data_IF_722616232171
#
_entry.id   IF_722616232171
#
_cell.length_a   1.000
_cell.length_b   1.000
_cell.length_c   1.000
_cell.angle_alpha   90.00
_cell.angle_beta   90.00
_cell.angle_gamma   90.00
#
_symmetry.space_group_name_H-M   'P 1'
#
loop_
_entity.id
_entity.type
_entity.pdbx_description
1 polymer ?
#
# COMPACT_ATOMS: atom_id res chain seq x y z
N UNK A 1 13.16 -30.87 -14.47
CA UNK A 1 12.95 -30.27 -13.20
C UNK A 1 12.01 -29.61 -13.16
N UNK A 2 10.51 -29.76 -12.35
CA UNK A 2 9.54 -29.26 -13.08
C UNK A 2 9.63 -28.26 -11.01
N UNK A 3 9.91 -26.61 -11.42
CA UNK A 3 9.59 -25.88 -10.79
C UNK A 3 8.59 -24.75 -10.87
N UNK A 4 7.98 -25.88 -9.95
CA UNK A 4 6.40 -25.57 -9.88
C UNK A 4 5.78 -24.90 -8.27
N UNK A 5 4.92 -23.54 -8.07
CA UNK A 5 4.18 -23.01 -6.79
C UNK A 5 3.65 -22.17 -6.90
N UNK A 6 3.04 -21.44 -7.48
CA UNK A 6 1.40 -21.17 -7.58
C UNK A 6 1.26 -20.91 -9.02
N UNK A 7 0.33 -21.55 -9.79
CA UNK A 7 0.36 -21.33 -11.07
C UNK A 7 -1.01 -20.67 -10.77
N UNK A 8 -1.49 -19.59 -11.86
CA UNK A 8 -2.53 -18.76 -11.97
C UNK A 8 -3.69 -19.09 -12.82
N UNK A 9 -4.60 -19.25 -12.26
CA UNK A 9 -5.74 -20.16 -12.82
C UNK A 9 -6.58 -18.63 -13.50
N UNK A 10 -6.84 -17.31 -12.61
CA UNK A 10 -7.20 -16.29 -12.93
C UNK A 10 -6.73 -15.28 -11.99
N UNK A 11 -6.23 -13.98 -12.89
CA UNK A 11 -5.71 -13.35 -12.42
C UNK A 11 -6.26 -12.06 -12.24
N UNK A 12 -6.50 -11.03 -10.88
CA UNK A 12 -7.34 -9.94 -10.73
C UNK A 12 -6.22 -8.93 -11.20
N UNK A 13 -7.04 -7.97 -11.23
CA UNK A 13 -6.57 -7.20 -12.21
C UNK A 13 -5.78 -5.93 -11.26
N UNK A 14 -4.50 -5.99 -11.64
CA UNK A 14 -3.48 -4.90 -11.01
C UNK A 14 -2.95 -5.74 -9.77
N UNK A 15 -2.52 -6.98 -9.61
CA UNK A 15 -2.12 -7.84 -8.60
C UNK A 15 -0.51 -7.91 -9.22
N UNK A 16 0.53 -7.36 -8.15
CA UNK A 16 1.65 -7.03 -8.46
C UNK A 16 2.16 -7.59 -7.49
N UNK A 17 3.67 -7.79 -7.63
CA UNK A 17 4.99 -8.29 -6.45
C UNK A 17 5.26 -6.81 -5.92
N UNK A 18 5.43 -6.85 -4.37
CA UNK A 18 5.45 -5.63 -3.86
C UNK A 18 7.04 -6.06 -2.30
N UNK A 19 7.59 -5.41 -2.19
CA UNK A 19 8.30 -5.33 -0.85
C UNK A 19 8.21 -4.28 -0.34
N UNK A 20 9.45 -3.89 0.47
CA UNK A 20 9.57 -2.51 1.00
C UNK A 20 9.74 -1.10 0.40
N UNK A 21 10.09 -1.73 -1.06
CA UNK A 21 10.51 -0.65 -2.09
C UNK A 21 11.82 -0.19 -1.97
N UNK A 22 12.18 0.39 -3.44
CA UNK A 22 13.57 0.62 -3.16
C UNK A 22 14.13 2.11 -3.03
N UNK A 23 15.42 2.24 -2.43
CA UNK A 23 15.76 3.30 -1.85
C UNK A 23 17.00 3.88 -2.53
N UNK A 24 17.30 5.61 -2.57
CA UNK A 24 18.56 5.72 -2.59
C UNK A 24 18.38 5.56 -4.28
N UNK A 25 17.66 5.78 -5.15
CA UNK A 25 17.91 5.75 -6.46
C UNK A 25 16.80 6.93 -7.37
N UNK A 26 16.27 8.23 -6.23
CA UNK A 26 15.36 8.98 -6.61
C UNK A 26 16.10 9.82 -7.64
N UNK A 27 17.26 10.22 -7.75
CA UNK A 27 18.27 10.77 -8.16
C UNK A 27 18.86 10.55 -9.90
N UNK A 28 18.21 9.41 -9.95
CA UNK A 28 18.24 8.55 -11.37
C UNK A 28 16.67 8.56 -12.09
N UNK A 29 15.85 9.40 -10.76
CA UNK A 29 14.08 9.15 -11.98
C UNK A 29 13.35 8.14 -11.24
N UNK A 30 14.27 6.95 -10.63
CA UNK A 30 13.71 5.55 -10.17
C UNK A 30 13.22 6.17 -8.91
N UNK A 31 11.47 6.08 -8.54
CA UNK A 31 10.42 5.38 -7.77
C UNK A 31 10.64 4.49 -6.21
N UNK A 32 10.41 4.93 -5.27
CA UNK A 32 10.62 4.67 -4.28
C UNK A 32 9.64 2.44 -4.30
N UNK A 33 8.12 3.09 -4.98
CA UNK A 33 7.44 2.05 -5.21
C UNK A 33 7.59 1.74 -3.92
N UNK A 34 6.97 -0.27 -3.18
CA UNK A 34 7.07 -0.69 -2.43
C UNK A 34 5.33 -0.97 -2.13
N UNK A 35 5.11 -1.19 -0.46
CA UNK A 35 3.58 -1.75 -0.13
C UNK A 35 3.01 -0.31 -0.04
N UNK A 36 1.69 -0.18 -0.51
CA UNK A 36 0.77 0.96 -0.17
C UNK A 36 0.39 1.38 1.20
N UNK A 37 -0.20 -0.42 1.87
CA UNK A 37 -0.54 -0.64 3.15
C UNK A 37 0.74 -1.58 4.29
N UNK A 38 2.27 -0.94 4.41
CA UNK A 38 2.78 -1.48 4.96
C UNK A 38 2.30 -1.90 6.63
N UNK A 39 1.57 -1.63 7.32
CA UNK A 39 1.10 -2.34 7.97
C UNK A 39 0.17 -3.49 8.10
N UNK A 40 -0.69 -3.70 6.92
CA UNK A 40 -0.83 -4.97 6.34
C UNK A 40 0.00 -5.77 5.94
N UNK A 41 1.08 -5.65 5.09
CA UNK A 41 1.89 -6.38 4.68
C UNK A 41 2.72 -6.45 5.91
N UNK A 42 3.30 -6.10 6.85
CA UNK A 42 4.24 -6.31 7.86
C UNK A 42 3.87 -7.40 8.37
N UNK A 43 2.32 -7.39 8.64
CA UNK A 43 1.17 -8.23 9.65
C UNK A 43 1.69 -9.52 9.06
N UNK A 44 0.85 -9.37 7.24
CA UNK A 44 1.28 -10.62 6.77
C UNK A 44 2.34 -11.26 6.83
N UNK A 45 3.87 -10.98 6.77
CA UNK A 45 4.75 -11.50 7.28
C UNK A 45 5.26 -12.09 8.34
N UNK A 46 4.59 -10.97 9.43
CA UNK A 46 4.95 -11.18 10.79
C UNK A 46 3.89 -12.57 11.42
N UNK A 47 2.94 -12.65 10.45
CA UNK A 47 2.48 -14.21 10.19
C UNK A 47 2.86 -15.83 10.11
N UNK A 48 3.81 -15.47 8.97
CA UNK A 48 4.67 -16.27 8.44
C UNK A 48 5.95 -16.50 8.78
N UNK A 49 6.27 -15.89 9.51
CA UNK A 49 7.65 -15.56 10.15
C UNK A 49 8.63 -15.51 9.14
N UNK A 50 8.27 -14.60 8.33
CA UNK A 50 9.42 -14.28 7.31
C UNK A 50 9.80 -12.41 7.66
N UNK A 51 11.01 -11.84 7.31
CA UNK A 51 11.42 -10.39 6.95
C UNK A 51 10.26 -10.03 7.20
N UNK A 52 9.85 -8.77 7.88
CA UNK A 52 8.64 -7.93 7.13
C UNK A 52 8.58 -6.99 6.56
N UNK A 53 9.99 -6.66 5.55
CA UNK A 53 10.14 -6.20 4.31
C UNK A 53 10.55 -7.04 3.26
N UNK A 54 9.77 -8.61 3.28
CA UNK A 54 10.02 -9.70 2.65
C UNK A 54 8.67 -9.62 1.19
N UNK A 55 8.88 -10.43 0.47
CA UNK A 55 8.00 -9.85 -0.92
C UNK A 55 6.71 -10.40 -0.67
N UNK A 56 5.67 -9.86 -1.32
CA UNK A 56 4.28 -10.17 -0.88
C UNK A 56 3.72 -9.94 -2.80
N UNK A 57 2.21 -10.62 -2.31
CA UNK A 57 1.67 -9.78 -3.42
C UNK A 57 0.99 -9.23 -2.71
N UNK A 58 0.43 -7.75 -3.83
CA UNK A 58 -0.39 -7.25 -3.36
C UNK A 58 -1.48 -6.76 -4.81
N UNK A 59 -2.74 -6.98 -4.40
CA UNK A 59 -4.40 -7.50 -5.23
C UNK A 59 -5.09 -6.22 -4.91
N UNK A 60 -5.45 -5.15 -5.80
CA UNK A 60 -6.23 -4.65 -5.76
C UNK A 60 -7.47 -4.80 -6.22
N UNK A 61 -7.57 -5.77 -6.89
CA UNK A 61 -8.92 -6.06 -7.33
C UNK A 61 -9.19 -7.57 -6.79
N UNK A 62 -11.03 -8.02 -6.47
CA UNK A 62 -11.18 -9.58 -6.51
C UNK A 62 -11.19 -10.34 -7.56
N UNK A 63 -11.53 -11.32 -7.17
CA UNK A 63 -10.85 -12.44 -8.12
C UNK A 63 -9.87 -13.38 -8.75
N UNK A 64 -9.01 -12.94 -7.82
CA UNK A 64 -7.51 -13.61 -7.75
C UNK A 64 -7.80 -15.42 -7.63
N UNK A 65 -7.60 -16.18 -8.39
CA UNK A 65 -7.20 -17.79 -8.15
C UNK A 65 -6.40 -18.73 -8.98
N UNK A 66 -5.69 -18.97 -7.67
CA UNK A 66 -4.38 -19.76 -7.65
C UNK A 66 -4.98 -21.26 -7.49
N UNK A 67 -3.80 -22.11 -7.84
CA UNK A 67 -3.17 -23.41 -7.78
C UNK A 67 -1.71 -23.87 -7.34
N UNK A 68 -1.54 -24.55 -5.67
CA UNK A 68 -0.69 -24.42 -5.22
C UNK A 68 -0.18 -25.72 -5.87
N UNK A 69 1.20 -25.71 -6.14
CA UNK A 69 1.61 -26.94 -6.82
C UNK A 69 2.92 -27.58 -5.98
N UNK A 70 2.79 -26.72 -4.61
CA UNK A 70 3.96 -27.35 -3.78
C UNK A 70 3.30 -27.16 -2.30
N UNK A 71 3.54 -27.96 -1.28
CA UNK A 71 3.17 -27.45 -0.01
C UNK A 71 3.51 -26.31 0.45
N UNK A 72 2.63 -25.36 1.13
CA UNK A 72 3.39 -24.11 1.56
C UNK A 72 2.62 -23.48 2.66
N UNK A 73 2.71 -22.68 3.48
CA UNK A 73 1.37 -21.68 4.63
C UNK A 73 1.27 -20.23 3.65
N UNK A 74 0.26 -20.39 3.73
CA UNK A 74 0.09 -18.93 3.30
C UNK A 74 -0.57 -17.46 4.39
N UNK A 75 0.01 -16.51 4.24
CA UNK A 75 -1.06 -15.46 5.33
C UNK A 75 -1.91 -14.44 4.19
N UNK A 76 -2.82 -14.07 4.74
CA UNK A 76 -3.58 -13.04 3.65
C UNK A 76 -4.13 -12.24 4.99
N UNK A 77 -3.65 -10.72 4.33
CA UNK A 77 -4.34 -9.56 5.69
C UNK A 77 -4.62 -8.35 4.64
N UNK A 78 -4.66 -7.10 5.19
CA UNK A 78 -5.02 -6.10 4.47
C UNK A 78 -7.22 -5.93 4.16
N UNK A 79 -7.14 -5.52 3.28
CA UNK A 79 -8.99 -5.24 3.49
C UNK A 79 -9.33 -6.85 3.65
N UNK A 80 -10.87 -6.92 4.21
CA UNK A 80 -11.60 -7.82 4.43
C UNK A 80 -11.99 -8.43 3.40
N UNK A 81 -11.63 -9.93 2.80
CA UNK A 81 -11.92 -10.21 1.64
C UNK A 81 -12.74 -11.66 2.05
N UNK A 82 -13.50 -12.53 1.14
CA UNK A 82 -13.75 -13.59 0.96
C UNK A 82 -12.41 -14.23 0.54
N UNK A 83 -11.66 -15.23 1.37
CA UNK A 83 -10.89 -16.19 0.94
C UNK A 83 -11.21 -17.48 1.45
N UNK A 84 -11.26 -18.18 -0.13
CA UNK A 84 -11.52 -19.99 -0.02
C UNK A 84 -10.33 -20.76 -0.24
N UNK A 85 -10.17 -21.71 0.22
CA UNK A 85 -9.10 -22.99 0.34
C UNK A 85 -9.97 -24.04 -0.31
N UNK A 86 -9.82 -24.66 -0.92
CA UNK A 86 -10.66 -25.74 -1.63
C UNK A 86 -12.07 -25.55 -1.50
N UNK A 87 -12.49 -24.56 -1.96
CA UNK A 87 -14.10 -24.21 -1.78
C UNK A 87 -14.63 -23.97 0.16
N UNK A 88 -14.01 -24.16 0.58
CA UNK A 88 -14.13 -23.58 2.28
C UNK A 88 -13.13 -22.53 2.60
N UNK A 89 -14.55 -21.74 2.95
CA UNK A 89 -14.30 -20.18 3.19
C UNK A 89 -13.36 -20.02 4.82
N UNK A 90 -12.39 -19.19 4.30
CA UNK A 90 -11.16 -18.85 5.59
C UNK A 90 -11.12 -17.66 6.07
N UNK A 91 -10.63 -17.51 7.21
CA UNK A 91 -10.44 -15.97 7.53
C UNK A 91 -9.17 -15.30 7.11
N UNK A 92 -9.49 -13.97 6.53
CA UNK A 92 -8.43 -13.34 6.24
C UNK A 92 -7.13 -12.70 7.91
N UNK A 93 -6.47 -12.44 7.66
CA UNK A 93 -5.47 -12.20 9.18
C UNK A 93 -5.03 -13.42 9.49
N UNK A 94 -4.73 -14.02 9.04
CA UNK A 94 -4.76 -15.27 9.90
C UNK A 94 -3.69 -15.92 8.15
N UNK A 95 -2.39 -17.38 9.18
CA UNK A 95 -2.11 -17.63 8.05
C UNK A 95 -2.89 -19.11 7.78
N UNK A 96 -2.43 -19.83 7.22
CA UNK A 96 -3.27 -20.86 6.12
C UNK A 96 -2.34 -21.99 6.17
N UNK A 97 -2.66 -23.54 5.86
CA UNK A 97 -1.23 -24.29 5.17
C UNK A 97 -2.42 -24.74 3.95
N UNK A 98 -1.46 -24.81 3.22
CA UNK A 98 -2.07 -25.12 2.00
C UNK A 98 -1.05 -26.21 1.04
N UNK A 99 -1.39 -27.85 0.75
CA UNK A 99 -0.97 -28.33 0.16
C UNK A 99 -1.13 -28.41 -1.52
N UNK A 100 -0.23 -29.05 -1.86
CA UNK A 100 0.07 -29.22 -3.54
C UNK A 100 -1.12 -30.01 -3.84
N UNK A 101 -1.71 -29.65 -4.75
CA UNK A 101 -3.29 -29.65 -5.41
C UNK A 101 -4.63 -28.78 -4.99
N UNK A 102 -4.34 -27.60 -3.87
CA UNK A 102 -5.41 -26.91 -3.34
C UNK A 102 -5.30 -25.60 -3.97
N UNK A 103 -6.54 -25.32 -4.54
CA UNK A 103 -7.63 -24.18 -5.07
C UNK A 103 -7.00 -23.25 -3.94
N UNK A 104 -6.75 -22.06 -4.34
CA UNK A 104 -7.00 -21.07 -3.15
C UNK A 104 -7.96 -19.42 -4.34
N UNK A 105 -8.83 -19.25 -3.20
CA UNK A 105 -9.23 -18.25 -4.17
C UNK A 105 -9.67 -17.00 -3.56
N UNK A 106 -9.55 -16.02 -3.98
CA UNK A 106 -9.72 -14.40 -3.20
C UNK A 106 -10.93 -13.72 -4.06
N UNK A 107 -11.60 -13.67 -3.39
CA UNK A 107 -13.23 -13.14 -3.69
C UNK A 107 -13.29 -11.62 -3.21
N UNK A 108 -14.75 -11.19 -3.08
CA UNK A 108 -15.41 -9.75 -2.84
C UNK A 108 -14.38 -9.27 -1.74
N UNK A 109 -14.15 -8.31 -2.23
CA UNK A 109 -13.69 -6.87 -0.69
C UNK A 109 -14.77 -6.50 0.07
N UNK A 110 -14.75 -6.91 0.90
CA UNK A 110 -15.80 -5.79 2.30
C UNK A 110 -15.71 -5.26 2.69
N UNK A 111 -14.26 -4.85 2.90
CA UNK A 111 -13.80 -3.56 3.44
C UNK A 111 -12.46 -3.68 3.15
N UNK A 112 -11.91 -2.04 2.80
CA UNK A 112 -10.53 -1.76 2.29
C UNK A 112 -10.75 -2.36 0.83
N UNK A 113 -9.43 -1.97 0.57
CA UNK A 113 -8.94 -1.75 -0.93
C UNK A 113 -8.01 -2.76 -1.54
N UNK A 114 -6.95 -3.20 -0.74
CA UNK A 114 -5.77 -3.75 -0.94
C UNK A 114 -5.65 -5.20 -0.42
N UNK A 115 -5.31 -6.38 -0.59
CA UNK A 115 -5.25 -7.48 -0.11
C UNK A 115 -3.49 -7.99 -0.70
N UNK A 116 -2.97 -8.56 1.00
CA UNK A 116 -1.63 -8.74 0.99
C UNK A 116 -1.75 -10.71 1.17
N UNK A 117 -1.03 -11.32 -0.24
CA UNK A 117 -1.07 -12.50 0.25
C UNK A 117 0.94 -12.87 0.00
N UNK A 118 1.17 -13.22 1.41
CA UNK A 118 2.38 -14.06 1.37
C UNK A 118 2.64 -15.51 1.33
N UNK A 119 3.41 -16.19 1.26
CA UNK A 119 3.84 -17.42 1.18
C UNK A 119 5.07 -17.46 2.02
N UNK A 120 5.17 -18.81 3.08
CA UNK A 120 6.68 -19.00 3.71
C UNK A 120 7.89 -18.70 3.04
N UNK A 121 8.68 -17.90 3.30
CA UNK A 121 10.02 -17.68 3.02
C UNK A 121 9.98 -16.35 2.04
N UNK A 122 8.39 -16.39 0.94
CA UNK A 122 8.08 -15.29 0.23
C UNK A 122 8.27 -16.24 -1.22
N UNK A 123 8.37 -15.33 -2.39
CA UNK A 123 8.89 -15.59 -3.28
C UNK A 123 9.81 -15.31 -4.07
N UNK A 124 10.01 -16.44 -4.94
CA UNK A 124 11.70 -16.76 -5.71
C UNK A 124 11.20 -15.66 -6.84
N UNK A 125 12.18 -14.17 -6.37
CA UNK A 125 12.05 -13.31 -7.86
C UNK A 125 13.81 -12.78 -7.79
N UNK A 126 14.16 -12.37 -9.18
CA UNK A 126 15.15 -11.39 -9.10
C UNK A 126 14.61 -10.05 -8.72
N UNK A 127 15.41 -9.27 -8.02
CA UNK A 127 15.95 -7.74 -7.44
C UNK A 127 15.95 -7.00 -8.60
N UNK A 128 15.11 -5.67 -9.15
CA UNK A 128 15.64 -4.91 -9.57
C UNK A 128 15.85 -3.47 -8.85
N UNK A 129 17.01 -2.55 -8.92
CA UNK A 129 17.41 -1.92 -8.10
C UNK A 129 17.56 -2.17 -6.50
N UNK A 130 17.82 -3.37 -6.21
CA UNK A 130 17.96 -3.71 -4.83
C UNK A 130 16.53 -4.37 -4.09
N UNK A 131 15.50 -4.27 -4.89
CA UNK A 131 13.98 -4.43 -4.51
C UNK A 131 13.19 -5.27 -5.54
N UNK A 132 12.31 -5.96 -5.10
CA UNK A 132 11.14 -7.20 -5.83
C UNK A 132 9.89 -6.28 -6.24
N UNK A 133 9.97 -4.93 -5.71
CA UNK A 133 8.79 -4.42 -6.23
C UNK A 133 8.53 -3.78 -7.74
N UNK A 134 6.91 -4.22 -8.04
CA UNK A 134 6.84 -4.30 -9.61
C UNK A 134 6.45 -2.51 -9.47
N UNK A 135 6.90 -1.96 -10.50
CA UNK A 135 6.63 -0.66 -11.43
C UNK A 135 6.65 0.24 -12.13
N UNK A 136 5.09 -0.49 -12.89
CA UNK A 136 5.06 -0.74 -14.84
C UNK A 136 5.16 0.54 -15.31
N UNK A 137 5.25 2.14 -14.61
CA UNK A 137 5.30 2.69 -15.24
C UNK A 137 7.04 2.88 -15.82
N UNK A 138 7.90 2.26 -14.75
CA UNK A 138 9.34 2.26 -15.54
C UNK A 138 9.77 0.87 -15.56
N UNK A 139 8.85 0.19 -15.90
CA UNK A 139 9.15 -1.76 -16.77
C UNK A 139 9.87 -2.37 -15.77
N UNK A 140 9.56 -2.17 -14.47
CA UNK A 140 10.57 -3.03 -13.53
C UNK A 140 8.92 -4.28 -13.02
N UNK A 141 9.78 -5.05 -13.26
CA UNK A 141 8.27 -6.29 -12.57
C UNK A 141 7.40 -6.65 -13.77
N UNK A 142 6.45 -6.90 -13.41
CA UNK A 142 5.20 -7.30 -14.08
C UNK A 142 4.06 -7.41 -13.35
N UNK A 143 2.57 -7.24 -14.16
CA UNK A 143 1.43 -7.72 -13.35
C UNK A 143 1.52 -9.37 -13.80
N UNK A 144 0.89 -9.41 -12.77
CA UNK A 144 0.41 -10.92 -12.40
C UNK A 144 -0.76 -11.85 -13.86
N UNK A 145 -0.39 -12.67 -14.71
CA UNK A 145 -0.98 -12.62 -15.74
C UNK A 145 -1.82 -13.92 -15.45
N UNK A 146 -2.71 -14.84 -15.92
CA UNK A 146 -3.45 -16.24 -16.01
C UNK A 146 -2.20 -16.60 -16.56
N UNK A 147 -2.23 -18.43 -16.23
CA UNK A 147 -0.98 -18.63 -16.12
C UNK A 147 0.83 -18.60 -15.89
N UNK A 148 0.77 -17.44 -15.76
CA UNK A 148 1.98 -16.83 -14.84
C UNK A 148 2.16 -17.98 -13.88
N UNK A 149 3.34 -18.22 -13.14
CA UNK A 149 3.99 -19.00 -12.00
C UNK A 149 4.64 -18.06 -11.13
N UNK A 150 4.15 -18.05 -9.80
CA UNK A 150 4.95 -17.92 -8.78
C UNK A 150 5.87 -18.72 -8.27
N UNK A 151 6.74 -18.75 -8.14
CA UNK A 151 8.05 -19.69 -7.63
C UNK A 151 8.18 -19.60 -5.87
N UNK A 152 8.21 -20.32 -5.22
CA UNK A 152 8.58 -20.43 -4.02
C UNK A 152 8.90 -21.79 -3.10
N UNK A 153 9.34 -21.47 -1.94
CA UNK A 153 10.30 -23.04 -1.33
C UNK A 153 9.02 -23.27 -0.67
N UNK A 154 9.46 -25.17 -0.81
CA UNK A 154 8.31 -25.72 -0.06
C UNK A 154 8.45 -25.79 1.45
N UNK A 155 7.40 -25.88 1.78
CA UNK A 155 7.33 -25.71 3.32
C UNK A 155 6.42 -26.69 3.94
N UNK A 156 6.51 -27.43 4.86
CA UNK A 156 5.40 -28.71 5.00
C UNK A 156 5.67 -28.04 6.99
N UNK A 157 4.87 -27.21 7.34
CA UNK A 157 5.09 -26.27 8.76
C UNK A 157 3.69 -26.82 9.20
N UNK A 158 3.54 -26.97 10.42
CA UNK A 158 1.82 -27.24 10.86
C UNK A 158 1.15 -26.09 11.91
N UNK A 159 2.02 -25.06 12.24
CA UNK A 159 1.91 -24.26 12.93
C UNK A 159 1.12 -23.27 11.92
N UNK A 160 -0.39 -22.52 12.38
CA UNK A 160 -1.02 -21.55 11.62
C UNK A 160 -0.92 -20.23 13.00
N UNK A 161 -1.02 -19.02 12.16
CA UNK A 161 -1.29 -18.09 13.41
C UNK A 161 -2.09 -17.33 12.83
N UNK A 162 -2.83 -16.34 14.33
CA UNK A 162 -3.70 -15.68 13.80
C UNK A 162 -3.29 -13.91 14.66
N UNK A 163 -3.83 -13.18 13.97
CA UNK A 163 -3.57 -11.80 14.29
C UNK A 163 -4.29 -11.56 15.24
N UNK A 164 -4.14 -10.92 16.49
CA UNK A 164 -4.80 -10.60 17.19
C UNK A 164 -5.96 -9.54 17.13
N UNK A 165 -7.03 -9.85 17.71
CA UNK A 165 -8.36 -8.95 17.63
C UNK A 165 -8.14 -7.71 17.47
N UNK A 166 -7.35 -7.56 18.45
CA UNK A 166 -6.94 -5.61 18.94
C UNK A 166 -6.22 -4.92 18.42
N UNK A 167 -5.70 -5.38 17.21
CA UNK A 167 -4.84 -4.87 16.23
C UNK A 167 -5.68 -4.90 15.12
N UNK A 168 -6.84 -5.82 14.68
CA UNK A 168 -7.25 -5.77 13.36
C UNK A 168 -7.67 -4.27 12.90
N UNK A 169 -7.70 -4.06 11.59
CA UNK A 169 -7.71 -2.44 11.41
C UNK A 169 -8.81 -2.19 11.22
N UNK A 170 -9.81 -0.86 11.57
CA UNK A 170 -10.97 -0.37 10.77
C UNK A 170 -10.59 0.19 9.65
N UNK A 171 -11.10 -0.42 8.18
CA UNK A 171 -11.35 0.44 7.00
C UNK A 171 -12.70 0.69 6.87
N UNK A 172 -12.93 2.30 6.67
CA UNK A 172 -14.07 3.22 6.40
C UNK A 172 -14.00 3.85 5.56
N UNK A 173 -15.14 4.71 5.27
CA UNK A 173 -15.35 5.52 3.99
C UNK A 173 -14.64 7.08 4.41
N UNK A 174 -14.59 7.14 5.51
CA UNK A 174 -13.97 8.48 6.36
C UNK A 174 -12.95 8.35 6.70
N UNK A 175 -11.71 9.46 6.54
CA UNK A 175 -10.66 9.27 7.33
C UNK A 175 -10.29 10.83 7.72
N UNK A 176 -9.07 11.14 8.59
CA UNK A 176 -8.87 12.14 9.57
C UNK A 176 -7.17 11.81 8.90
N UNK A 177 -6.23 12.40 8.52
CA UNK A 177 -5.02 12.66 7.64
C UNK A 177 -3.89 13.67 8.36
N UNK A 178 -3.35 13.18 9.24
CA UNK A 178 -2.47 13.79 10.00
C UNK A 178 -1.35 14.71 9.18
N UNK A 179 -1.21 16.07 9.01
CA UNK A 179 -0.47 16.48 8.34
C UNK A 179 0.32 17.74 9.06
N UNK A 180 1.63 17.24 8.56
CA UNK A 180 2.99 17.99 9.06
C UNK A 180 3.64 19.07 7.98
N UNK A 181 3.13 20.46 8.20
CA UNK A 181 3.22 21.66 6.99
C UNK A 181 4.35 22.15 6.78
N UNK A 182 4.83 22.25 5.80
CA UNK A 182 5.75 21.67 4.92
C UNK A 182 6.51 23.83 5.12
N UNK A 183 7.92 23.51 4.63
CA UNK A 183 8.62 24.89 4.72
C UNK A 183 8.01 25.89 3.35
N UNK A 184 7.03 25.21 2.72
CA UNK A 184 6.31 26.17 1.71
C UNK A 184 5.10 26.86 1.88
N UNK A 185 4.55 26.29 3.40
CA UNK A 185 3.38 26.56 3.94
C UNK A 185 2.78 28.40 3.84
N UNK A 186 4.24 29.05 3.73
CA UNK A 186 4.30 30.59 3.41
C UNK A 186 3.78 30.83 2.52
N UNK A 187 3.63 30.22 1.75
CA UNK A 187 3.21 30.78 0.06
C UNK A 187 1.47 30.59 0.56
N UNK A 188 0.83 30.25 1.29
CA UNK A 188 -0.57 29.81 1.38
C UNK A 188 -0.57 30.83 2.58
N UNK A 189 -2.02 31.65 2.66
CA UNK A 189 -2.30 32.52 2.98
C UNK A 189 -3.20 31.52 4.59
N UNK A 190 -3.28 32.68 5.39
CA UNK A 190 -4.13 31.92 6.52
C UNK A 190 -5.62 31.42 6.77
N UNK A 191 -6.42 32.27 5.80
CA UNK A 191 -7.67 31.78 5.29
C UNK A 191 -7.36 30.51 3.95
N UNK A 192 -6.44 30.19 3.93
CA UNK A 192 -6.43 29.07 2.76
C UNK A 192 -6.16 27.47 3.65
N UNK A 193 -5.21 27.90 4.86
CA UNK A 193 -4.71 27.28 5.34
C UNK A 193 -5.65 26.58 7.14
N UNK A 194 -6.87 27.50 6.95
CA UNK A 194 -7.56 27.04 7.53
C UNK A 194 -8.98 26.71 7.06
N UNK A 195 -9.02 27.41 5.78
CA UNK A 195 -9.76 26.49 4.41
C UNK A 195 -9.67 25.09 4.39
N UNK A 196 -8.34 24.42 4.42
CA UNK A 196 -7.26 23.50 4.51
C UNK A 196 -7.75 22.54 5.38
N UNK A 197 -7.96 22.95 6.38
CA UNK A 197 -8.29 22.00 7.60
C UNK A 197 -9.29 21.60 8.14
N UNK A 198 -10.34 22.65 7.97
CA UNK A 198 -11.83 22.90 8.56
C UNK A 198 -12.87 22.41 7.65
N UNK A 199 -12.23 22.10 6.36
CA UNK A 199 -13.15 21.22 5.40
C UNK A 199 -13.02 19.87 5.18
N UNK A 200 -13.69 18.80 4.41
CA UNK A 200 -14.00 17.33 3.85
C UNK A 200 -13.74 17.64 2.50
N UNK A 201 -12.89 16.75 2.09
CA UNK A 201 -12.49 16.34 0.66
C UNK A 201 -12.78 15.18 0.26
N UNK A 202 -13.29 15.00 -0.99
CA UNK A 202 -13.64 13.57 -1.70
C UNK A 202 -12.53 12.79 -2.13
N UNK A 203 -12.23 11.47 -2.24
CA UNK A 203 -11.68 10.53 -3.19
C UNK A 203 -11.94 10.81 -4.69
N UNK A 204 -11.60 10.91 -5.53
CA UNK A 204 -11.80 10.97 -6.90
C UNK A 204 -11.15 10.00 -7.69
N UNK A 205 -11.75 9.71 -8.56
CA UNK A 205 -11.32 7.98 -9.34
C UNK A 205 -9.71 8.19 -9.66
N UNK A 206 -8.97 9.40 -9.83
CA UNK A 206 -8.05 9.85 -9.95
C UNK A 206 -7.13 9.31 -8.32
N UNK A 207 -7.12 8.14 -8.02
CA UNK A 207 -6.82 7.64 -7.45
C UNK A 207 -5.93 5.99 -7.48
N UNK A 208 -4.64 6.16 -7.89
CA UNK A 208 -3.51 5.14 -7.71
C UNK A 208 -2.71 5.11 -6.83
N UNK A 209 -1.25 4.44 -7.03
CA UNK A 209 -0.05 4.05 -6.14
C UNK A 209 0.51 5.30 -6.34
N UNK A 210 0.26 6.63 -7.39
CA UNK A 210 1.12 7.46 -7.61
C UNK A 210 0.93 8.71 -6.99
N UNK A 211 -0.35 8.77 -7.04
CA UNK A 211 -0.99 9.69 -5.91
C UNK A 211 -2.81 9.51 -5.25
N UNK A 212 -3.32 10.68 -5.49
CA UNK A 212 -4.95 10.29 -4.93
C UNK A 212 -5.62 11.71 -4.44
N UNK A 213 -5.46 12.05 -5.74
CA UNK A 213 -6.67 13.62 -6.03
C UNK A 213 -7.78 13.74 -5.54
N UNK A 214 -7.95 14.71 -4.62
CA UNK A 214 -9.20 15.11 -4.11
C UNK A 214 -9.86 16.01 -4.57
N UNK A 215 -11.01 16.04 -4.57
CA UNK A 215 -12.05 17.08 -4.82
C UNK A 215 -12.98 17.74 -3.70
N UNK A 216 -12.86 18.87 -3.44
CA UNK A 216 -13.73 19.70 -2.10
C UNK A 216 -13.38 21.09 -2.23
N UNK A 217 -13.50 21.74 -1.16
CA UNK A 217 -12.88 23.65 -1.56
C UNK A 217 -11.50 23.89 -2.43
N UNK A 218 -11.31 24.56 -3.00
CA UNK A 218 -10.34 25.37 -3.45
C UNK A 218 -9.46 25.83 -2.70
N UNK A 219 -7.94 25.61 -2.74
CA UNK A 219 -7.26 25.72 -2.12
C UNK A 219 -6.11 26.49 -2.69
N UNK A 220 -5.59 28.22 -2.77
CA UNK A 220 -5.32 28.45 -3.64
C UNK A 220 -3.51 29.15 -2.91
N UNK A 221 -3.22 28.96 -3.51
CA UNK A 221 -1.14 29.69 -3.36
C UNK A 221 -1.37 30.78 -3.63
N UNK A 222 -0.51 31.69 -2.97
CA UNK A 222 0.01 33.06 -3.66
C UNK A 222 1.08 32.73 -4.73
N UNK A 223 1.68 31.48 -5.20
CA UNK A 223 2.20 31.62 -6.37
C UNK A 223 1.94 30.53 -7.03
N UNK A 224 2.19 30.39 -8.46
CA UNK A 224 1.59 29.73 -9.43
C UNK A 224 2.14 27.95 -9.61
N UNK A 225 3.66 28.31 -9.06
CA UNK A 225 4.91 27.15 -8.81
C UNK A 225 5.66 27.07 -8.28
N UNK A 226 6.89 26.14 -8.26
CA UNK A 226 8.16 26.48 -7.64
C UNK A 226 8.88 25.55 -9.00
N UNK A 227 10.39 25.86 -8.59
CA UNK A 227 11.02 25.14 -9.35
C UNK A 227 10.90 23.52 -9.07
N UNK A 228 11.08 22.75 -9.87
CA UNK A 228 10.93 21.24 -9.52
C UNK A 228 12.02 20.75 -8.78
N UNK A 229 11.39 20.40 -7.43
CA UNK A 229 11.82 20.07 -6.54
C UNK A 229 11.65 18.64 -5.87
N UNK A 230 12.61 17.56 -5.59
CA UNK A 230 12.13 16.49 -4.83
C UNK A 230 11.14 16.35 -4.38
N UNK A 231 10.48 15.46 -4.46
CA UNK A 231 8.91 15.24 -3.41
C UNK A 231 9.19 13.65 -2.78
N UNK A 232 8.86 13.96 -1.52
CA UNK A 232 8.89 13.20 -0.52
C UNK A 232 7.31 11.97 -0.50
N UNK A 233 7.08 10.97 -0.11
CA UNK A 233 5.95 10.46 0.02
C UNK A 233 4.97 11.03 0.89
N UNK A 234 4.06 10.68 0.83
CA UNK A 234 2.94 11.84 1.40
C UNK A 234 2.59 13.69 1.19
N UNK A 235 3.61 14.16 0.43
CA UNK A 235 3.68 15.33 0.06
C UNK A 235 2.38 15.49 -0.88
N UNK A 236 1.65 17.18 -0.02
CA UNK A 236 0.33 17.21 -0.28
C UNK A 236 0.65 18.50 -1.23
N UNK A 237 0.38 18.42 -2.56
CA UNK A 237 0.55 19.25 -3.60
C UNK A 237 -0.93 20.43 -3.63
N UNK A 238 -0.48 21.61 -4.23
CA UNK A 238 -1.96 22.40 -4.39
C UNK A 238 -1.71 22.74 -5.74
N UNK A 239 -2.56 22.10 -6.84
CA UNK A 239 -2.27 22.56 -8.02
C UNK A 239 -2.64 23.98 -8.31
N UNK A 240 -2.93 24.39 -9.72
CA UNK A 240 -3.52 25.93 -10.04
C UNK A 240 -5.17 25.75 -10.03
N UNK A 241 -5.54 24.24 -10.09
CA UNK A 241 -7.02 24.29 -10.15
C UNK A 241 -7.80 24.22 -8.28
N UNK A 242 -6.56 24.33 -7.38
CA UNK A 242 -6.64 24.62 -6.32
C UNK A 242 -6.84 23.24 -5.24
N UNK A 243 -6.86 21.67 -6.29
CA UNK A 243 -7.69 20.25 -5.68
C UNK A 243 -6.39 19.69 -4.87
N UNK A 244 -6.42 19.08 -3.55
CA UNK A 244 -5.28 18.97 -3.36
C UNK A 244 -5.08 17.10 -3.81
N UNK A 245 -3.53 17.35 -3.74
CA UNK A 245 -3.11 15.66 -4.88
C UNK A 245 -2.02 15.22 -3.02
N UNK A 246 -2.74 14.18 -2.71
CA UNK A 246 -1.34 13.40 -1.97
C UNK A 246 -0.40 12.70 -2.74
N UNK A 247 0.55 12.88 -2.89
CA UNK A 247 1.84 11.63 -3.43
C UNK A 247 1.65 10.68 -2.73
N UNK A 248 1.64 9.53 -3.03
CA UNK A 248 2.13 8.37 -2.78
C UNK A 248 3.60 7.29 -3.19
N UNK A 249 2.99 6.37 -3.33
CA UNK A 249 4.89 5.29 -3.42
C UNK A 249 5.15 5.26 -4.93
N UNK A 250 4.55 5.78 -5.54
CA UNK A 250 5.16 5.87 -7.00
C UNK A 250 4.63 6.89 -7.61
N UNK A 251 5.19 8.15 -6.76
CA UNK A 251 4.64 9.30 -6.97
C UNK A 251 5.97 9.77 -7.86
N UNK A 252 5.63 10.77 -9.15
CA UNK A 252 7.14 11.02 -9.56
C UNK A 252 8.22 11.69 -8.75
N UNK A 253 9.60 11.34 -8.97
CA UNK A 253 10.62 11.50 -7.76
C UNK A 253 11.27 13.57 -7.46
N UNK A 254 10.71 14.26 -8.65
CA UNK A 254 10.36 15.92 -8.65
C UNK A 254 9.09 16.44 -9.18
N UNK A 255 8.80 17.55 -8.62
CA UNK A 255 7.47 18.06 -8.99
C UNK A 255 7.28 19.95 -8.58
N UNK A 256 6.50 20.83 -9.26
CA UNK A 256 6.61 21.83 -9.62
C UNK A 256 5.53 22.94 -8.79
N UNK A 257 4.64 22.10 -8.39
CA UNK A 257 3.39 22.59 -7.51
C UNK A 257 3.86 22.30 -6.08
N UNK A 258 3.11 24.14 -5.31
CA UNK A 258 3.22 24.19 -4.20
C UNK A 258 2.48 22.97 -2.96
N UNK A 259 3.75 22.90 -2.21
CA UNK A 259 3.36 21.66 -1.17
C UNK A 259 2.50 22.48 -0.21
N UNK A 260 1.50 22.17 0.46
CA UNK A 260 0.94 22.96 2.14
C UNK A 260 1.59 21.88 3.01
N UNK A 261 1.90 20.73 3.06
CA UNK A 261 2.45 19.89 3.93
C UNK A 261 2.71 18.24 3.46
N UNK A 262 3.06 17.00 4.46
CA UNK A 262 2.87 15.87 4.47
C UNK A 262 2.46 15.14 5.10
N UNK A 263 1.34 14.36 4.88
CA UNK A 263 0.83 13.15 5.47
C UNK A 263 1.24 12.27 6.34
N UNK A 264 1.23 12.04 7.27
CA UNK A 264 1.90 11.09 7.80
C UNK A 264 1.98 9.49 7.68
N UNK A 265 3.11 9.42 7.32
CA UNK A 265 3.33 7.83 6.46
C UNK A 265 2.25 6.99 7.43
N UNK A 266 1.85 6.44 8.59
CA UNK A 266 1.36 5.41 9.02
C UNK A 266 -0.51 5.65 8.41
N UNK A 267 -0.65 7.17 8.23
CA UNK A 267 -1.82 7.61 7.87
C UNK A 267 -2.30 7.24 5.89
N UNK A 268 -1.15 7.48 5.20
CA UNK A 268 -1.19 7.04 4.00
C UNK A 268 -1.11 5.76 4.29
N UNK A 269 -1.00 4.70 4.39
CA UNK A 269 -1.02 3.13 4.86
C UNK A 269 -3.24 3.00 4.97
N UNK A 270 -3.53 3.98 5.75
CA UNK A 270 -5.23 3.84 6.13
C UNK A 270 -5.52 4.54 4.57
N UNK A 271 -5.08 5.45 3.61
CA UNK A 271 -5.28 5.67 3.10
C UNK A 271 -5.51 5.20 1.75
N UNK A 272 -4.72 4.37 1.66
CA UNK A 272 -4.23 3.03 1.06
C UNK A 272 -5.67 2.14 0.93
N UNK A 273 -6.43 1.69 1.63
CA UNK A 273 -7.39 1.05 2.06
C UNK A 273 -8.78 1.57 1.75
N UNK A 274 -8.38 3.14 1.20
CA UNK A 274 -9.84 3.68 0.94
C UNK A 274 -10.52 3.57 -0.32
N UNK A 275 -11.71 3.73 -0.36
CA UNK A 275 -12.61 3.61 -1.68
C UNK A 275 -12.50 5.14 -2.43
N UNK A 276 -12.80 5.05 -3.73
CA UNK A 276 -13.18 6.19 -4.37
C UNK A 276 -14.77 6.72 -3.87
N UNK A 277 -14.31 7.89 -3.70
CA UNK A 277 -15.90 8.80 -3.28
C UNK A 277 -15.62 8.67 -1.63
N UNK A 278 -15.25 8.06 -0.82
CA UNK A 278 -14.98 7.69 0.30
C UNK A 278 -14.19 9.23 0.74
N UNK A 279 -14.20 10.00 2.27
CA UNK A 279 -13.93 11.66 2.50
C UNK A 279 -12.58 11.28 3.73
N UNK A 280 -11.99 12.17 2.76
CA UNK A 280 -10.86 12.54 4.39
C UNK A 280 -10.93 14.17 4.99
N UNK A 281 -10.80 14.42 5.70
CA UNK A 281 -10.52 15.54 6.49
C UNK A 281 -8.83 15.69 6.99
N UNK A 282 -8.39 16.91 7.15
CA UNK A 282 -6.50 17.24 7.31
C UNK A 282 -6.77 17.51 9.01
N UNK A 283 -5.89 17.21 10.02
CA UNK A 283 -4.96 17.53 10.98
C UNK A 283 -3.67 17.92 11.26
N UNK A 284 -3.43 18.90 11.69
CA UNK A 284 -2.21 19.24 11.83
C UNK A 284 -1.49 18.62 13.04
N UNK A 285 -0.41 18.17 12.53
CA UNK A 285 0.85 17.27 13.85
C UNK A 285 1.76 17.77 13.63
N UNK A 286 2.80 18.03 14.79
CA UNK A 286 4.23 18.48 15.06
C UNK A 286 4.97 17.48 14.66
N UNK A 287 6.25 17.68 14.03
CA UNK A 287 7.48 16.69 13.85
C UNK A 287 7.40 16.09 15.02
N UNK A 288 7.68 16.48 16.35
CA UNK A 288 8.00 15.57 17.31
C UNK A 288 6.24 14.57 17.42
N UNK A 289 5.44 15.15 17.67
CA UNK A 289 4.31 13.94 17.82
C UNK A 289 4.48 12.87 16.41
N UNK A 290 4.28 13.47 15.42
CA UNK A 290 4.81 12.49 14.05
C UNK A 290 5.75 11.63 14.54
N UNK A 291 7.02 11.46 14.89
CA UNK A 291 8.01 11.00 14.84
C UNK A 291 7.72 9.80 15.81
N UNK A 292 7.20 9.97 16.93
CA UNK A 292 6.43 9.30 17.96
C UNK A 292 5.78 8.53 17.98
N UNK A 293 5.23 9.07 16.95
CA UNK A 293 4.01 7.76 16.54
C UNK A 293 4.47 6.86 15.22
N UNK A 294 5.11 7.38 14.25
CA UNK A 294 6.29 6.53 13.76
C UNK A 294 6.90 5.67 14.17
N UNK A 295 8.02 6.17 15.42
CA UNK A 295 8.33 4.92 16.14
C UNK A 295 7.64 3.77 16.79
N UNK A 296 6.55 4.46 17.25
CA UNK A 296 5.46 3.73 17.86
C UNK A 296 5.14 2.52 17.05
N UNK A 297 4.50 2.73 15.59
CA UNK A 297 4.74 2.17 14.43
C UNK A 297 5.50 0.86 14.25
N UNK A 298 6.72 1.08 14.27
CA UNK A 298 7.88 0.54 13.68
C UNK A 298 8.09 -0.74 14.90
N UNK A 299 8.11 -0.30 16.44
CA UNK A 299 8.43 -0.80 17.32
C UNK A 299 7.83 -2.05 17.33
N UNK A 300 6.34 -2.07 17.13
CA UNK A 300 5.41 -2.91 16.93
C UNK A 300 5.85 -3.83 16.16
N UNK A 301 6.55 -4.10 15.42
CA UNK A 301 7.07 -4.82 14.32
C UNK A 301 8.22 -5.25 14.37
N UNK A 302 9.51 -4.72 14.58
CA UNK A 302 10.85 -4.67 15.18
C UNK A 302 10.86 -5.76 16.33
N UNK A 303 9.79 -5.66 17.10
CA UNK A 303 10.28 -6.26 18.88
C UNK A 303 9.84 -7.65 18.62
#
# INVERSE_FOLDING_TARGET
VEKLSFKVLNSAFLTLIQDSGRFSYSHLGVTNSGFMDEYAAFACNKLLDNDIKGNLLEISFPNLHLEATKDTTLALTGAFCELFINDEQKNTWCSHQVKKGDSIRIGSFKSGQRVYLGVKNGFILKKEFGSFSTTLKEGFGKILEQNSILDFEEFKGKKTKKWHKNYLPQYGNDLTLRVILSYQEDTFSNEAKELFFNNKYKITSDFNRMACKLDGKEIKSNINGVISEAISYGSIQIPNDGKPIILLKEAQTIGGYPKIGSVLSVDCFKLAQMKIGGTVNFKEISINQAQEKLKKFYSTFLS
#
